data_IF_532689552513
#
_entry.id   IF_532689552513
#
_cell.length_a   1.000
_cell.length_b   1.000
_cell.length_c   1.000
_cell.angle_alpha   90.00
_cell.angle_beta   90.00
_cell.angle_gamma   90.00
#
_symmetry.space_group_name_H-M   'P 1'
#
loop_
_entity.id
_entity.type
_entity.pdbx_description
1 polymer ?
#
# COMPACT_ATOMS: atom_id res chain seq x y z
N UNK A 1 5.16 16.87 -6.38
CA UNK A 1 4.32 16.87 -5.13
C UNK A 1 3.59 15.45 -5.17
N UNK A 2 3.46 14.73 -4.55
CA UNK A 2 2.35 13.26 -4.40
C UNK A 2 1.57 13.48 -3.60
N UNK A 3 0.46 12.94 -4.07
CA UNK A 3 -0.95 13.27 -3.08
C UNK A 3 -1.05 12.34 -2.21
N UNK A 4 -1.64 12.23 -1.11
CA UNK A 4 -1.19 11.56 0.07
C UNK A 4 -2.86 11.13 0.60
N UNK A 5 -2.50 10.04 0.68
CA UNK A 5 -3.97 9.00 1.51
C UNK A 5 -3.64 8.56 2.39
N UNK A 6 -3.97 8.53 3.24
CA UNK A 6 -4.39 8.29 4.66
C UNK A 6 -5.12 6.74 4.66
N UNK A 7 -4.22 5.49 4.96
CA UNK A 7 -4.90 4.51 4.86
C UNK A 7 -5.82 4.20 6.51
N UNK A 8 -7.73 3.76 5.65
CA UNK A 8 -8.30 3.88 7.10
C UNK A 8 -8.61 1.90 8.04
N UNK A 9 -8.00 0.99 6.83
CA UNK A 9 -8.07 0.10 7.14
C UNK A 9 -6.93 -1.19 6.52
N UNK A 10 -6.29 -2.38 7.33
CA UNK A 10 -5.85 -2.97 6.80
C UNK A 10 -6.20 -4.28 6.89
N UNK A 11 -6.34 -5.06 5.97
CA UNK A 11 -6.76 -6.70 5.63
C UNK A 11 -5.38 -7.73 5.82
N UNK A 12 -5.26 -8.46 6.38
CA UNK A 12 -4.34 -9.24 6.24
C UNK A 12 -5.08 -11.00 5.69
N UNK A 13 -4.60 -11.77 4.55
CA UNK A 13 -4.42 -12.51 4.15
C UNK A 13 -2.85 -13.43 4.09
N UNK A 14 -2.86 -13.76 5.46
CA UNK A 14 -1.40 -15.02 5.48
C UNK A 14 -1.44 -15.77 4.94
N UNK A 15 -2.29 -16.66 4.40
CA UNK A 15 -2.48 -17.89 3.71
C UNK A 15 -1.90 -17.42 1.92
N UNK A 16 -2.88 -16.32 1.92
CA UNK A 16 -2.43 -15.73 0.85
C UNK A 16 -1.26 -15.29 0.07
N UNK A 17 -0.50 -14.40 1.41
CA UNK A 17 0.54 -13.61 1.72
C UNK A 17 -0.02 -12.44 1.02
N UNK A 18 -1.11 -11.77 1.30
CA UNK A 18 -1.74 -10.44 0.84
C UNK A 18 -1.92 -9.44 1.73
N UNK A 19 -1.49 -8.69 1.69
CA UNK A 19 -2.21 -7.36 2.29
C UNK A 19 -2.99 -6.69 1.26
N UNK A 20 -4.06 -6.38 2.03
CA UNK A 20 -5.35 -4.97 1.39
C UNK A 20 -5.21 -3.75 2.80
N UNK A 21 -4.76 -2.62 1.31
CA UNK A 21 -5.10 -1.73 2.21
C UNK A 21 -6.34 -0.42 1.93
N UNK A 22 -7.19 -0.19 2.56
CA UNK A 22 -8.38 0.80 2.10
C UNK A 22 -8.12 2.30 2.75
N UNK A 23 -7.61 3.06 1.88
CA UNK A 23 -7.87 4.37 1.91
C UNK A 23 -9.15 4.68 2.49
N UNK A 24 -8.45 6.24 3.16
CA UNK A 24 -9.73 7.32 3.56
C UNK A 24 -10.77 7.66 2.46
N UNK A 25 -10.46 8.38 1.53
CA UNK A 25 -10.73 8.83 0.51
C UNK A 25 -10.49 8.50 -1.17
N UNK A 26 -11.81 8.36 -1.48
CA UNK A 26 -11.85 8.35 -3.17
C UNK A 26 -10.62 9.19 -3.89
N UNK A 27 -9.91 8.74 -4.19
CA UNK A 27 -8.63 9.78 -5.17
C UNK A 27 -9.64 8.93 -6.41
N UNK A 28 -10.50 9.84 -7.08
CA UNK A 28 -10.37 10.19 -8.41
C UNK A 28 -9.11 10.85 -9.20
N UNK A 29 -8.53 10.29 -9.74
CA UNK A 29 -7.79 10.97 -10.97
C UNK A 29 -6.74 9.65 -11.67
N UNK A 30 -7.48 8.73 -12.34
CA UNK A 30 -6.87 8.14 -13.49
C UNK A 30 -7.92 7.14 -14.42
N UNK A 31 -7.28 7.42 -15.34
CA UNK A 31 -8.18 6.69 -16.44
C UNK A 31 -8.61 5.21 -15.96
N UNK A 32 -10.03 4.52 -15.57
CA UNK A 32 -10.83 3.22 -15.34
C UNK A 32 -9.79 2.49 -15.99
N UNK A 33 -9.12 1.57 -15.00
CA UNK A 33 -8.27 0.66 -15.38
C UNK A 33 -9.61 -0.64 -15.00
N UNK A 34 -9.38 -1.86 -15.60
CA UNK A 34 -10.06 -2.47 -15.10
C UNK A 34 -9.96 -2.98 -13.32
N UNK A 35 -11.17 -3.72 -12.51
CA UNK A 35 -11.15 -3.86 -11.45
C UNK A 35 -10.40 -5.07 -11.55
N UNK A 36 -9.67 -5.06 -10.68
CA UNK A 36 -8.05 -6.11 -10.23
C UNK A 36 -6.99 -6.20 -11.27
N UNK A 37 -7.12 -4.92 -11.89
CA UNK A 37 -5.66 -4.25 -12.44
C UNK A 37 -4.45 -4.77 -11.68
N UNK A 38 -3.21 -4.97 -12.06
CA UNK A 38 -2.26 -4.92 -11.71
C UNK A 38 -1.33 -3.96 -12.29
N UNK A 39 -0.72 -2.96 -10.90
CA UNK A 39 0.26 -2.52 -10.99
C UNK A 39 1.93 -2.63 -10.85
N UNK A 40 2.58 -1.77 -11.13
CA UNK A 40 4.11 -1.63 -10.68
C UNK A 40 3.74 -0.59 -9.37
N UNK A 41 4.44 -0.75 -8.07
CA UNK A 41 4.28 0.09 -6.85
C UNK A 41 5.40 0.15 -6.10
N UNK A 42 5.78 0.93 -5.69
CA UNK A 42 6.85 1.17 -4.56
C UNK A 42 5.97 0.89 -3.50
N UNK A 43 6.60 0.16 -2.74
CA UNK A 43 6.15 -0.65 -1.31
C UNK A 43 7.17 0.01 -0.69
N UNK A 44 7.16 0.88 0.87
CA UNK A 44 8.02 1.60 1.80
C UNK A 44 8.12 0.87 2.63
N UNK A 45 9.32 0.08 3.21
CA UNK A 45 9.36 -1.08 4.36
C UNK A 45 10.26 -0.49 5.38
N UNK A 46 10.04 0.24 6.25
CA UNK A 46 10.74 0.42 7.62
C UNK A 46 11.32 -0.53 8.51
N UNK A 47 11.98 -0.08 9.65
CA UNK A 47 13.04 -0.64 10.01
C UNK A 47 11.90 -2.34 10.79
N UNK A 48 12.29 -3.93 10.86
CA UNK A 48 11.57 -4.11 11.62
C UNK A 48 10.42 -5.06 10.34
N UNK A 49 10.60 -4.24 9.07
CA UNK A 49 9.76 -5.25 8.22
C UNK A 49 8.44 -4.58 8.48
N UNK A 50 8.53 -3.26 9.25
CA UNK A 50 6.87 -2.30 9.07
C UNK A 50 6.64 -1.82 7.67
N UNK A 51 5.27 -1.83 7.34
CA UNK A 51 4.95 -0.88 6.07
C UNK A 51 4.51 0.26 6.59
N UNK A 52 5.48 1.35 5.71
CA UNK A 52 4.88 2.75 5.88
C UNK A 52 4.16 3.48 4.75
N UNK A 53 4.08 2.80 3.66
CA UNK A 53 2.84 3.36 2.64
C UNK A 53 3.57 2.96 1.41
N UNK A 54 2.69 2.44 0.19
CA UNK A 54 2.74 2.29 -0.92
C UNK A 54 2.43 3.41 -2.00
N UNK A 55 3.39 3.88 -2.51
CA UNK A 55 3.41 4.94 -4.34
C UNK A 55 3.07 4.29 -5.20
N UNK A 56 2.22 4.43 -5.95
CA UNK A 56 1.53 4.04 -6.92
C UNK A 56 1.02 5.73 -8.09
N UNK A 57 1.56 5.50 -8.88
CA UNK A 57 1.14 6.50 -10.38
C UNK A 57 0.87 8.41 -9.22
N UNK A 58 1.78 8.29 -8.89
CA UNK A 58 2.67 9.66 -8.15
C UNK A 58 1.28 9.81 -6.82
N UNK A 59 1.08 8.30 -6.66
CA UNK A 59 0.05 9.30 -5.33
C UNK A 59 0.63 8.11 -4.14
N UNK A 60 0.54 9.00 -2.78
CA UNK A 60 1.09 7.82 -1.75
C UNK A 60 0.15 7.33 -0.58
N UNK A 61 0.13 6.04 -0.56
CA UNK A 61 -0.85 5.73 0.50
C UNK A 61 -0.07 5.13 1.65
N UNK A 62 -0.25 6.18 2.51
CA UNK A 62 0.22 6.21 3.98
C UNK A 62 -0.30 6.03 4.69
N UNK A 63 0.28 4.53 5.53
CA UNK A 63 -0.09 3.10 6.46
C UNK A 63 -0.34 3.89 7.63
N UNK A 64 0.91 4.77 8.25
CA UNK A 64 1.24 5.12 9.54
C UNK A 64 2.08 6.29 9.51
N UNK A 65 1.60 7.27 9.99
CA UNK A 65 2.75 8.48 10.37
C UNK A 65 4.22 8.17 10.56
N UNK A 66 4.85 8.29 9.85
CA UNK A 66 6.41 7.84 9.80
C UNK A 66 7.13 8.53 11.19
N UNK A 67 7.82 7.87 12.02
CA UNK A 67 9.11 8.31 12.39
C UNK A 67 9.65 9.21 11.77
N UNK A 68 10.90 10.26 12.28
CA UNK A 68 11.90 10.55 11.46
C UNK A 68 12.76 9.25 11.24
N UNK A 69 12.90 8.09 12.56
CA UNK A 69 13.47 7.24 12.23
C UNK A 69 13.25 6.31 11.26
N UNK A 70 12.13 6.01 10.76
CA UNK A 70 11.30 5.13 9.97
C UNK A 70 11.65 5.39 8.83
N UNK A 71 11.76 6.85 8.11
CA UNK A 71 12.31 7.24 6.81
C UNK A 71 13.37 7.32 6.59
N UNK A 72 14.12 7.47 7.36
CA UNK A 72 15.67 7.35 7.88
C UNK A 72 16.16 6.65 7.04
N UNK A 73 15.61 4.80 7.16
CA UNK A 73 15.78 3.30 7.08
C UNK A 73 14.72 3.14 6.55
N UNK A 74 14.11 3.92 5.82
CA UNK A 74 12.98 3.21 4.98
C UNK A 74 13.43 2.48 3.20
N UNK A 75 13.08 1.54 3.18
CA UNK A 75 13.48 0.48 2.05
C UNK A 75 12.51 0.82 0.73
N UNK A 76 12.43 1.44 -0.12
CA UNK A 76 11.42 0.95 -1.22
C UNK A 76 11.84 -0.29 -1.83
N UNK A 77 10.54 -0.93 -2.35
CA UNK A 77 10.69 -2.01 -3.52
C UNK A 77 9.62 -1.86 -4.36
N UNK A 78 10.14 -2.87 -5.44
CA UNK A 78 8.63 -2.43 -6.67
C UNK A 78 9.00 -3.80 -6.51
N UNK A 79 6.97 -3.62 -6.47
CA UNK A 79 5.86 -5.11 -6.52
C UNK A 79 5.14 -5.05 -7.59
N UNK A 80 4.43 -6.25 -7.92
CA UNK A 80 3.04 -6.19 -8.16
C UNK A 80 1.87 -5.49 -7.61
N UNK A 81 0.92 -4.81 -7.61
CA UNK A 81 -0.05 -4.47 -6.76
C UNK A 81 -1.00 -4.38 -7.40
N UNK A 82 -2.37 -4.92 -7.09
CA UNK A 82 -3.65 -4.94 -7.42
C UNK A 82 -4.48 -3.71 -6.84
N UNK A 83 -5.08 -3.20 -8.36
CA UNK A 83 -5.93 -2.20 -7.78
C UNK A 83 -7.30 -2.83 -7.71
N UNK A 84 -8.34 -2.48 -6.90
CA UNK A 84 -9.40 -2.68 -6.52
C UNK A 84 -10.26 -1.00 -6.63
N UNK A 85 -11.08 -0.72 -7.51
CA UNK A 85 -11.66 0.73 -8.34
C UNK A 85 -13.14 0.34 -8.13
N UNK A 86 -13.83 1.71 -7.73
CA UNK A 86 -15.30 1.89 -7.71
C UNK A 86 -15.73 1.73 -9.33
N UNK A 87 -17.23 1.57 -9.74
CA UNK A 87 -17.70 2.05 -10.84
C UNK A 87 -17.12 3.82 -11.12
N UNK A 88 -17.10 4.20 -10.46
CA UNK A 88 -16.44 5.72 -10.84
C UNK A 88 -14.88 6.01 -11.09
N UNK A 89 -14.59 5.57 -11.03
CA UNK A 89 -12.38 5.50 -10.87
C UNK A 89 -12.22 5.20 -9.73
N UNK A 90 -13.05 5.81 -8.54
CA UNK A 90 -12.44 5.93 -7.29
C UNK A 90 -11.61 4.37 -6.94
N UNK A 91 -10.58 4.96 -6.44
CA UNK A 91 -9.26 3.56 -5.49
C UNK A 91 -10.55 3.16 -4.38
N UNK A 92 -10.77 1.82 -4.23
CA UNK A 92 -11.13 1.14 -3.26
C UNK A 92 -10.39 0.44 -1.92
N UNK A 93 -9.56 0.03 -2.95
CA UNK A 93 -8.59 -0.86 -2.28
C UNK A 93 -7.06 -1.07 -2.87
N UNK A 94 -6.22 -1.69 -2.11
CA UNK A 94 -4.47 -2.22 -2.48
C UNK A 94 -4.32 -3.21 -2.20
N UNK A 95 -3.99 -4.14 -3.17
CA UNK A 95 -3.71 -5.44 -2.48
C UNK A 95 -1.99 -5.61 -3.09
N UNK A 96 -1.67 -6.16 -2.05
CA UNK A 96 0.19 -6.54 -2.01
C UNK A 96 0.99 -7.41 -2.00
N UNK A 97 1.90 -7.88 -2.32
CA UNK A 97 2.21 -9.04 -1.77
C UNK A 97 2.77 -8.91 0.14
N UNK A 98 2.40 -9.66 0.95
CA UNK A 98 3.38 -9.31 2.15
C UNK A 98 4.83 -9.90 1.89
N UNK A 99 5.22 -10.57 1.12
CA UNK A 99 6.20 -11.35 0.97
C UNK A 99 6.87 -10.93 -0.44
N UNK A 100 7.91 -10.64 -0.62
CA UNK A 100 8.87 -10.72 -2.13
C UNK A 100 10.20 -11.53 -2.04
N UNK A 101 10.88 -11.24 -3.04
CA UNK A 101 11.98 -11.50 -2.82
C UNK A 101 13.50 -11.09 -1.94
N UNK A 102 12.44 -9.74 -1.66
CA UNK A 102 13.73 -8.66 -1.40
C UNK A 102 13.07 -7.66 -0.11
N UNK A 103 11.82 -8.78 0.40
CA UNK A 103 10.89 -8.16 1.79
C UNK A 103 9.97 -8.97 2.27
N UNK A 104 9.71 -8.88 3.60
CA UNK A 104 8.85 -8.72 4.53
C UNK A 104 8.36 -8.06 5.33
N UNK A 105 7.13 -8.03 5.29
CA UNK A 105 5.97 -7.03 5.68
C UNK A 105 5.60 -7.48 7.05
N UNK A 106 5.89 -7.38 8.06
CA UNK A 106 5.46 -8.17 9.47
C UNK A 106 4.26 -7.42 9.90
N UNK A 107 3.69 -6.29 9.27
CA UNK A 107 2.27 -5.49 10.03
C UNK A 107 1.23 -5.97 9.48
N UNK A 108 0.34 -6.61 10.17
CA UNK A 108 -0.32 -5.59 11.06
C UNK A 108 0.02 -7.04 12.30
N UNK A 109 0.96 -6.77 13.24
CA UNK A 109 1.39 -7.78 14.42
C UNK A 109 0.99 -6.82 15.55
N UNK A 110 0.06 -5.62 15.51
CA UNK A 110 -0.24 -4.97 16.74
C UNK A 110 -1.48 -4.81 16.79
N UNK A 111 -2.43 -5.52 17.41
CA UNK A 111 -4.02 -5.19 18.02
C UNK A 111 -4.03 -3.64 18.64
N UNK A 112 -4.79 -2.86 17.76
CA UNK A 112 -5.26 -1.56 18.63
C UNK A 112 -6.80 -2.06 19.24
#
# INVERSE_FOLDING_TARGET
MSDELAVRAITVDAARNRLTLYPHAHASESEPLPPGSTVTATIDVGTSGRLLGVELDGQYLAVDAPTMADTSLARGVLAPVELNRASDGSLIAVSLPRRGPDYEITYPSGNR
#
